data_IF_792184827585
#
_entry.id   IF_792184827585
#
_cell.length_a   1.000
_cell.length_b   1.000
_cell.length_c   1.000
_cell.angle_alpha   90.00
_cell.angle_beta   90.00
_cell.angle_gamma   90.00
#
_symmetry.space_group_name_H-M   'P 1'
#
loop_
_entity.id
_entity.type
_entity.pdbx_description
1 polymer ?
#
# COMPACT_ATOMS: atom_id res chain seq x y z
N UNK A 1 19.84 4.23 19.15
CA UNK A 1 21.22 3.68 19.04
C UNK A 1 20.57 3.30 17.58
N UNK A 2 19.66 2.83 16.87
CA UNK A 2 18.59 2.82 15.97
C UNK A 2 19.56 3.72 14.69
N UNK A 3 19.39 4.97 14.89
CA UNK A 3 19.10 6.05 14.35
C UNK A 3 20.59 6.86 14.62
N UNK A 4 21.60 6.28 15.04
CA UNK A 4 22.82 6.64 15.52
C UNK A 4 23.90 7.22 14.12
N UNK A 5 23.96 6.49 12.90
CA UNK A 5 24.41 6.54 12.01
C UNK A 5 23.54 7.25 10.68
N UNK A 6 22.55 7.82 11.31
CA UNK A 6 21.41 8.48 10.21
C UNK A 6 22.16 9.67 9.41
N UNK A 7 21.73 10.08 8.66
CA UNK A 7 22.81 11.21 7.91
C UNK A 7 21.69 12.15 8.30
N UNK A 8 22.69 13.69 8.99
CA UNK A 8 22.04 14.66 8.83
C UNK A 8 21.26 15.40 8.15
N UNK A 9 20.28 14.36 7.32
CA UNK A 9 19.46 15.36 6.28
C UNK A 9 17.95 14.12 6.11
N UNK A 10 16.86 14.64 6.09
CA UNK A 10 15.68 14.43 5.38
C UNK A 10 15.64 13.13 4.56
N UNK A 11 14.62 12.04 4.69
CA UNK A 11 15.30 11.11 4.16
C UNK A 11 13.51 10.48 3.81
N UNK A 12 13.15 9.79 2.92
CA UNK A 12 11.77 9.14 2.73
C UNK A 12 11.89 7.63 2.79
N UNK A 13 11.54 7.16 2.87
CA UNK A 13 11.16 5.07 2.73
C UNK A 13 10.56 4.96 4.12
N UNK A 14 11.03 3.32 3.84
CA UNK A 14 9.90 2.71 4.91
C UNK A 14 10.77 1.58 5.87
N UNK A 15 10.46 1.78 7.17
CA UNK A 15 10.78 0.61 8.21
C UNK A 15 10.47 -1.01 7.50
N UNK A 16 11.57 -2.00 7.65
CA UNK A 16 11.07 -3.14 6.71
C UNK A 16 11.64 -4.37 7.86
N UNK A 17 11.25 -5.25 7.48
CA UNK A 17 12.09 -6.35 8.02
C UNK A 17 12.46 -7.38 6.92
N UNK A 18 11.30 -8.14 6.42
CA UNK A 18 11.18 -8.91 5.56
C UNK A 18 9.88 -8.82 4.70
N UNK A 19 9.43 -9.74 3.76
CA UNK A 19 7.90 -9.70 2.76
C UNK A 19 6.75 -10.26 3.87
N UNK A 20 5.99 -9.59 3.94
CA UNK A 20 4.76 -10.61 4.32
C UNK A 20 4.93 -10.19 5.85
N UNK A 21 5.69 -9.69 6.33
CA UNK A 21 6.07 -9.62 7.48
C UNK A 21 5.35 -7.99 8.61
N UNK A 22 4.44 -7.48 7.55
CA UNK A 22 3.83 -6.22 8.41
C UNK A 22 3.26 -6.03 9.71
N UNK A 23 2.86 -7.40 10.33
CA UNK A 23 2.15 -7.53 11.99
C UNK A 23 3.34 -7.20 12.92
N UNK A 24 4.57 -7.89 12.63
CA UNK A 24 5.76 -8.16 13.33
C UNK A 24 6.12 -6.53 13.35
N UNK A 25 6.35 -5.95 12.02
CA UNK A 25 7.24 -4.59 12.29
C UNK A 25 6.20 -3.62 12.66
N UNK A 26 5.29 -3.87 12.66
CA UNK A 26 4.16 -3.06 13.54
C UNK A 26 4.31 -3.10 14.51
N UNK A 27 4.11 -4.27 15.76
CA UNK A 27 4.24 -4.61 16.83
C UNK A 27 5.45 -4.18 17.50
N UNK A 28 7.08 -4.19 16.52
CA UNK A 28 8.02 -3.34 16.88
C UNK A 28 8.05 -2.38 17.36
N UNK A 29 7.38 -1.73 16.07
CA UNK A 29 7.46 -0.08 15.68
C UNK A 29 6.63 0.86 16.96
N UNK A 30 5.32 -0.03 17.00
CA UNK A 30 4.54 0.84 18.30
C UNK A 30 5.14 0.37 19.49
N UNK A 31 5.73 -0.21 19.66
CA UNK A 31 6.27 -0.90 21.01
C UNK A 31 6.77 0.66 21.74
N UNK A 32 6.08 1.07 23.19
CA UNK A 32 7.06 1.47 24.05
C UNK A 32 7.70 1.25 24.65
N UNK A 33 8.24 0.32 24.38
CA UNK A 33 9.63 -1.09 25.08
C UNK A 33 10.82 -0.59 24.36
N UNK A 34 11.63 -0.33 24.77
CA UNK A 34 13.04 -0.91 23.98
C UNK A 34 13.55 -2.04 23.70
N UNK A 35 13.53 -2.59 22.30
CA UNK A 35 13.53 -4.05 22.25
C UNK A 35 14.82 -4.20 21.13
N UNK A 36 15.73 -5.63 21.29
CA UNK A 36 16.64 -6.19 20.31
C UNK A 36 15.82 -6.53 19.05
N UNK A 37 14.48 -6.24 18.85
CA UNK A 37 13.89 -6.79 17.85
C UNK A 37 14.06 -5.85 16.61
N UNK A 38 14.69 -4.45 16.84
CA UNK A 38 15.08 -3.23 16.41
C UNK A 38 16.36 -3.92 15.30
N UNK A 39 17.32 -4.66 15.93
CA UNK A 39 18.28 -5.09 14.91
C UNK A 39 17.83 -5.86 14.08
N UNK A 40 16.66 -6.60 13.57
CA UNK A 40 16.09 -6.34 12.32
C UNK A 40 15.70 -5.62 11.25
N UNK A 41 15.03 -4.51 12.04
CA UNK A 41 14.59 -3.48 11.19
C UNK A 41 15.60 -2.85 10.57
N UNK A 42 15.44 -2.43 9.04
CA UNK A 42 16.24 -1.29 8.44
C UNK A 42 15.04 -0.35 7.80
N UNK A 43 15.23 0.68 7.58
CA UNK A 43 15.28 1.99 6.21
C UNK A 43 15.68 1.75 5.19
N UNK A 44 14.52 1.54 4.45
CA UNK A 44 14.08 1.17 3.00
C UNK A 44 14.38 2.77 2.23
N UNK A 45 15.12 3.30 1.98
CA UNK A 45 15.41 4.87 1.36
C UNK A 45 14.56 4.42 0.53
N UNK A 46 13.64 5.28 -0.47
CA UNK A 46 13.53 5.49 -1.76
C UNK A 46 13.54 7.07 -2.19
N UNK A 47 13.83 7.78 -1.29
CA UNK A 47 14.12 9.29 -1.54
C UNK A 47 14.28 9.98 -0.81
N UNK A 48 15.15 10.96 -0.89
CA UNK A 48 15.98 12.33 -0.74
C UNK A 48 15.10 13.72 -0.58
N UNK A 49 14.46 14.16 -0.07
CA UNK A 49 13.32 15.28 -0.06
C UNK A 49 14.29 16.50 -0.53
N UNK A 50 15.35 16.94 0.30
CA UNK A 50 15.86 18.29 0.08
C UNK A 50 16.79 18.02 -0.32
N UNK A 51 17.16 17.17 -1.58
CA UNK A 51 18.57 16.70 -2.06
C UNK A 51 18.47 17.65 -3.49
N UNK A 52 19.17 18.03 -4.27
CA UNK A 52 18.88 18.94 -5.92
C UNK A 52 19.37 17.93 -6.53
N UNK A 53 18.39 17.92 -7.77
CA UNK A 53 19.04 17.50 -8.42
C UNK A 53 17.38 16.71 -9.29
N UNK A 54 17.08 15.85 -10.17
CA UNK A 54 16.33 14.77 -10.51
C UNK A 54 16.02 13.58 -9.40
N UNK A 55 15.77 12.85 -9.58
CA UNK A 55 14.93 11.50 -8.84
C UNK A 55 16.64 10.84 -8.54
N UNK A 56 17.02 10.66 -9.85
CA UNK A 56 18.50 9.50 -10.00
C UNK A 56 19.27 10.59 -8.91
N UNK A 57 19.49 11.90 -9.38
CA UNK A 57 20.44 12.69 -8.78
C UNK A 57 20.69 12.98 -6.81
N UNK A 58 19.58 13.08 -6.99
CA UNK A 58 19.01 12.90 -5.56
C UNK A 58 19.09 11.26 -4.44
N UNK A 59 18.90 10.22 -5.00
CA UNK A 59 19.75 8.89 -4.61
C UNK A 59 21.14 8.43 -4.82
N UNK A 60 21.39 9.09 -5.68
CA UNK A 60 23.10 9.41 -5.87
C UNK A 60 23.70 9.85 -4.53
N UNK A 61 23.24 11.21 -3.99
CA UNK A 61 23.51 11.85 -3.31
C UNK A 61 23.15 10.69 -1.85
N UNK A 62 22.58 10.36 -1.43
CA UNK A 62 22.30 9.02 -0.49
C UNK A 62 23.63 8.46 -0.85
N UNK A 63 23.72 7.99 -1.64
CA UNK A 63 24.85 6.30 -2.41
C UNK A 63 26.25 7.51 -2.06
N UNK A 64 26.70 8.33 -2.29
CA UNK A 64 27.67 8.61 -2.20
C UNK A 64 27.91 9.40 -0.11
N UNK A 65 26.90 9.98 0.05
CA UNK A 65 26.85 9.99 1.69
C UNK A 65 27.49 8.52 2.48
N UNK A 66 26.59 7.13 2.06
CA UNK A 66 26.62 6.26 3.06
C UNK A 66 28.05 5.26 2.39
N UNK A 67 28.85 6.19 1.30
CA UNK A 67 30.07 5.25 1.20
C UNK A 67 31.00 5.87 2.18
N UNK A 68 30.98 7.16 2.37
CA UNK A 68 31.94 7.45 3.28
C UNK A 68 31.02 7.30 4.90
N UNK A 69 29.70 7.31 5.19
CA UNK A 69 29.57 7.22 6.74
C UNK A 69 28.37 5.89 6.15
N UNK A 70 28.82 4.62 6.06
CA UNK A 70 28.31 3.39 6.52
C UNK A 70 27.22 3.05 7.26
N UNK A 71 26.06 2.71 7.18
CA UNK A 71 25.29 2.51 7.70
C UNK A 71 24.40 0.83 8.05
N UNK A 72 24.16 0.31 8.84
CA UNK A 72 23.98 -1.06 8.64
C UNK A 72 22.71 -1.73 8.41
N UNK A 73 22.00 -0.20 8.87
CA UNK A 73 20.24 0.04 9.33
C UNK A 73 19.67 0.79 8.00
N UNK A 74 20.41 1.61 7.49
CA UNK A 74 19.97 2.03 5.60
C UNK A 74 20.02 1.11 4.53
N UNK A 75 19.17 1.42 3.86
CA UNK A 75 19.44 0.64 2.41
C UNK A 75 18.46 1.74 1.69
N UNK A 76 19.08 1.83 0.20
CA UNK A 76 18.47 2.37 -0.76
C UNK A 76 17.58 1.26 -1.44
N UNK A 77 16.33 1.76 -1.63
CA UNK A 77 15.55 0.45 -2.87
C UNK A 77 16.05 0.69 -4.11
N UNK A 78 16.40 -0.54 -4.79
CA UNK A 78 17.06 -0.60 -6.11
C UNK A 78 16.16 0.14 -7.05
N UNK A 79 16.65 0.73 -7.97
CA UNK A 79 15.65 1.64 -8.93
C UNK A 79 15.99 0.93 -10.37
N UNK A 80 14.51 0.85 -10.86
CA UNK A 80 14.59 0.22 -12.22
C UNK A 80 13.97 0.81 -13.19
N UNK A 81 14.25 1.28 -14.24
CA UNK A 81 14.13 2.28 -15.37
C UNK A 81 13.36 1.69 -16.08
N UNK A 82 12.00 2.58 -16.29
CA UNK A 82 10.70 1.33 -17.35
C UNK A 82 10.77 2.29 -18.25
N UNK A 83 10.89 1.12 -19.91
CA UNK A 83 10.92 1.14 -20.63
C UNK A 83 9.54 1.41 -21.47
N UNK A 84 8.38 0.46 -20.80
CA UNK A 84 7.15 0.30 -21.83
C UNK A 84 6.08 -0.29 -20.69
N UNK A 85 4.74 -0.61 -21.03
CA UNK A 85 4.25 -0.84 -19.98
C UNK A 85 3.77 -2.29 -20.43
N UNK A 86 4.55 -3.20 -21.32
CA UNK A 86 5.06 -4.57 -21.36
C UNK A 86 5.74 -5.06 -19.83
N UNK A 87 7.20 -4.08 -19.73
CA UNK A 87 8.38 -4.24 -18.99
C UNK A 87 7.83 -3.86 -17.50
N UNK A 88 6.56 -2.98 -17.72
CA UNK A 88 6.23 -3.05 -15.98
C UNK A 88 5.31 -4.34 -15.62
N UNK A 89 4.58 -4.61 -16.53
CA UNK A 89 3.29 -5.61 -16.73
C UNK A 89 4.65 -6.87 -15.65
N UNK A 90 5.42 -7.20 -16.76
CA UNK A 90 6.16 -8.37 -16.64
C UNK A 90 7.24 -8.41 -15.45
N UNK A 91 7.22 -6.73 -14.86
CA UNK A 91 8.94 -7.43 -13.71
C UNK A 91 7.35 -6.97 -12.11
N UNK A 92 6.24 -6.43 -12.35
CA UNK A 92 4.96 -6.84 -11.34
C UNK A 92 4.59 -8.00 -11.57
N UNK A 93 4.37 -8.60 -12.27
CA UNK A 93 4.04 -10.12 -11.99
C UNK A 93 5.76 -10.78 -11.07
N UNK A 94 6.77 -10.91 -12.25
CA UNK A 94 7.66 -11.09 -10.81
C UNK A 94 7.84 -10.74 -9.33
N UNK A 95 7.21 -9.72 -9.37
CA UNK A 95 7.66 -9.15 -8.20
C UNK A 95 6.22 -9.39 -7.22
N UNK A 96 4.99 -9.50 -7.39
CA UNK A 96 3.60 -10.87 -6.65
C UNK A 96 4.05 -11.99 -6.36
N UNK A 97 4.89 -12.55 -7.06
CA UNK A 97 5.09 -14.24 -7.54
C UNK A 97 6.05 -14.47 -6.54
N UNK A 98 6.96 -13.51 -5.85
CA UNK A 98 7.84 -13.21 -4.88
C UNK A 98 7.20 -12.55 -3.53
N UNK A 99 5.70 -12.67 -3.42
CA UNK A 99 5.24 -11.79 -2.66
C UNK A 99 5.24 -10.76 -2.33
N UNK A 100 5.37 -9.83 -3.09
CA UNK A 100 5.32 -8.19 -2.98
C UNK A 100 4.15 -8.05 -3.61
N UNK A 101 3.53 -6.59 -2.64
CA UNK A 101 1.74 -6.16 -2.70
C UNK A 101 1.90 -5.57 -3.97
N UNK A 102 3.13 -4.57 -4.70
CA UNK A 102 3.21 -3.81 -5.88
C UNK A 102 4.46 -2.95 -6.16
N UNK A 103 4.11 -2.06 -6.93
CA UNK A 103 4.85 -1.23 -7.34
C UNK A 103 5.10 0.29 -7.53
N UNK A 104 5.60 1.10 -6.96
CA UNK A 104 5.54 2.59 -7.96
C UNK A 104 6.17 2.69 -8.64
N UNK A 105 5.88 3.18 -9.82
CA UNK A 105 6.12 4.19 -10.53
C UNK A 105 6.30 5.23 -10.37
N UNK A 106 7.85 5.83 -10.62
CA UNK A 106 8.04 7.97 -10.70
C UNK A 106 7.90 8.17 -11.70
N UNK A 107 8.02 9.19 -11.85
CA UNK A 107 8.80 10.53 -13.25
C UNK A 107 9.92 10.95 -12.58
N UNK A 108 10.90 10.27 -12.93
CA UNK A 108 12.31 10.82 -12.59
C UNK A 108 12.90 12.16 -13.02
N UNK A 109 11.86 13.24 -13.26
CA UNK A 109 12.48 14.54 -13.99
C UNK A 109 12.03 15.18 -12.71
N UNK A 110 10.61 14.83 -11.92
CA UNK A 110 10.22 15.99 -11.46
C UNK A 110 10.91 16.12 -9.75
N UNK A 111 10.66 17.25 -9.23
CA UNK A 111 10.99 18.01 -8.20
C UNK A 111 9.96 16.32 -7.15
N UNK A 112 10.91 16.22 -5.78
CA UNK A 112 10.00 15.99 -4.66
C UNK A 112 8.77 16.31 -4.39
N UNK A 113 7.73 15.88 -4.20
CA UNK A 113 6.03 16.17 -3.79
C UNK A 113 6.31 15.74 -2.62
N UNK A 114 5.40 16.26 -1.49
CA UNK A 114 4.96 15.46 -0.42
C UNK A 114 3.45 14.93 -0.73
N UNK A 115 2.71 14.11 0.14
CA UNK A 115 1.32 13.71 -0.51
C UNK A 115 1.18 12.99 -1.39
N UNK A 116 -0.26 13.06 -1.65
CA UNK A 116 -0.73 12.35 -3.01
C UNK A 116 0.03 13.47 -4.19
N UNK A 117 0.21 12.47 -5.14
CA UNK A 117 0.71 13.00 -6.21
C UNK A 117 0.57 12.18 -7.69
N UNK A 118 0.43 12.91 -8.73
CA UNK A 118 0.73 11.77 -9.76
C UNK A 118 1.71 11.83 -10.39
N UNK A 119 2.89 12.36 -9.92
CA UNK A 119 4.24 12.13 -10.22
C UNK A 119 4.51 10.83 -9.31
N UNK A 120 3.85 10.13 -8.85
CA UNK A 120 4.52 8.63 -8.36
C UNK A 120 2.94 7.45 -8.27
N UNK A 121 2.78 7.07 -8.86
CA UNK A 121 1.75 6.04 -9.14
C UNK A 121 2.02 4.83 -8.39
N UNK A 122 1.22 4.04 -7.72
CA UNK A 122 1.50 3.45 -6.92
C UNK A 122 0.20 1.99 -8.12
N UNK A 123 1.32 1.16 -8.36
CA UNK A 123 0.63 0.24 -9.34
C UNK A 123 0.43 -1.73 -8.76
N UNK A 124 -0.81 -2.01 -8.42
CA UNK A 124 -1.06 -3.30 -7.50
C UNK A 124 -1.89 -4.36 -8.09
N UNK A 125 -1.96 -5.38 -8.38
CA UNK A 125 -3.05 -6.47 -8.70
C UNK A 125 -4.14 -6.43 -7.69
N UNK A 126 -5.21 -6.50 -8.50
CA UNK A 126 -6.34 -6.61 -7.46
C UNK A 126 -7.24 -7.67 -8.22
N UNK A 127 -8.08 -8.40 -7.50
CA UNK A 127 -8.93 -9.17 -7.45
C UNK A 127 -10.44 -8.74 -7.29
N UNK A 128 -11.65 -9.28 -7.96
CA UNK A 128 -12.25 -9.07 -8.26
C UNK A 128 -13.65 -10.08 -7.35
N UNK A 129 -14.50 -9.79 -6.61
CA UNK A 129 -15.63 -11.00 -6.76
C UNK A 129 -16.62 -10.56 -6.05
N UNK A 130 -17.47 -11.42 -5.93
CA UNK A 130 -18.97 -10.93 -5.85
C UNK A 130 -19.54 -11.36 -4.29
N UNK A 131 -20.61 -10.67 -3.72
CA UNK A 131 -21.44 -11.32 -2.48
C UNK A 131 -22.91 -10.54 -2.32
N UNK A 132 -23.49 -10.84 -1.74
CA UNK A 132 -24.89 -11.04 -1.21
C UNK A 132 -25.00 -9.63 -0.13
N UNK A 133 -25.95 -8.93 -0.17
CA UNK A 133 -25.97 -7.52 0.48
C UNK A 133 -27.20 -7.98 1.30
N UNK A 134 -26.65 -8.33 2.80
CA UNK A 134 -27.81 -9.13 4.10
C UNK A 134 -27.51 -7.94 4.59
N UNK A 135 -27.35 -6.97 4.95
CA UNK A 135 -27.41 -5.31 5.35
C UNK A 135 -26.66 -3.71 4.88
N UNK A 136 -26.80 -2.92 5.82
CA UNK A 136 -26.47 -1.73 6.01
C UNK A 136 -26.01 -0.97 7.11
N UNK A 137 -24.46 -0.46 6.96
CA UNK A 137 -24.45 -0.09 8.57
C UNK A 137 -24.19 1.55 8.14
N UNK A 138 -24.85 2.31 9.21
CA UNK A 138 -24.57 3.47 9.17
C UNK A 138 -24.09 4.41 9.95
N UNK A 139 -23.77 5.60 10.03
CA UNK A 139 -23.20 6.78 10.47
C UNK A 139 -24.14 6.76 12.26
N UNK A 140 -23.57 7.89 13.02
CA UNK A 140 -24.17 8.47 13.65
C UNK A 140 -24.96 9.51 13.77
N UNK A 141 -24.91 9.98 12.68
CA UNK A 141 -25.67 11.03 12.01
C UNK A 141 -26.93 10.70 10.54
N UNK A 142 -26.84 9.47 10.84
CA UNK A 142 -28.06 8.63 9.99
C UNK A 142 -27.33 7.99 8.61
N UNK A 143 -26.18 8.80 8.15
CA UNK A 143 -26.17 8.69 6.74
C UNK A 143 -24.60 7.36 6.60
N UNK A 144 -25.44 6.94 5.62
CA UNK A 144 -24.33 5.48 4.85
C UNK A 144 -23.09 5.40 5.29
N UNK A 145 -22.79 4.34 5.77
CA UNK A 145 -21.29 4.04 6.26
C UNK A 145 -20.83 2.94 5.18
N UNK A 146 -21.60 1.93 4.85
CA UNK A 146 -20.61 0.31 4.86
C UNK A 146 -21.97 -0.71 3.98
N UNK A 147 -21.86 -1.96 3.42
CA UNK A 147 -22.92 -2.78 2.85
C UNK A 147 -22.10 -3.65 3.94
N UNK A 148 -22.82 -4.35 4.53
CA UNK A 148 -22.91 -6.19 5.38
C UNK A 148 -23.05 -6.92 4.27
N UNK A 149 -21.60 -7.81 3.73
CA UNK A 149 -21.56 -8.57 2.68
C UNK A 149 -21.25 -9.71 2.92
N UNK A 150 -22.20 -11.04 2.60
CA UNK A 150 -21.84 -12.23 3.05
C UNK A 150 -21.13 -13.08 1.27
N UNK A 151 -20.56 -13.51 1.65
CA UNK A 151 -19.28 -14.43 0.10
C UNK A 151 -20.13 -15.58 0.23
N UNK A 152 -19.88 -16.03 -1.16
CA UNK A 152 -19.91 -17.77 -1.16
C UNK A 152 -19.36 -18.83 -0.26
N UNK A 153 -18.64 -18.35 0.56
CA UNK A 153 -18.04 -19.33 1.44
C UNK A 153 -18.74 -19.09 2.94
N UNK A 154 -20.13 -17.74 3.12
CA UNK A 154 -20.45 -17.77 4.08
C UNK A 154 -19.65 -16.77 5.08
N UNK A 155 -18.30 -15.98 4.81
CA UNK A 155 -17.78 -15.28 5.38
C UNK A 155 -18.15 -13.68 5.18
N UNK A 156 -18.62 -12.99 6.48
CA UNK A 156 -19.27 -11.69 6.35
C UNK A 156 -18.14 -10.80 7.04
N UNK A 157 -18.73 -9.45 5.93
CA UNK A 157 -17.49 -8.59 5.78
C UNK A 157 -18.30 -6.94 5.83
N UNK A 158 -17.57 -6.09 6.17
CA UNK A 158 -18.11 -4.33 5.77
C UNK A 158 -17.30 -4.24 4.67
N UNK A 159 -18.24 -3.62 3.24
CA UNK A 159 -17.51 -2.88 2.48
C UNK A 159 -17.58 -1.22 2.42
N UNK A 160 -17.30 -0.62 2.74
CA UNK A 160 -16.69 0.60 3.32
C UNK A 160 -16.74 1.82 1.85
N UNK A 161 -15.65 1.19 0.93
CA UNK A 161 -15.21 1.85 0.03
C UNK A 161 -15.76 1.90 -1.66
N UNK A 162 -14.83 2.79 -2.17
CA UNK A 162 -15.55 1.99 -3.71
C UNK A 162 -17.04 3.33 -3.87
N UNK A 163 -17.67 3.86 -3.33
CA UNK A 163 -19.02 4.15 -3.56
C UNK A 163 -19.00 5.70 -3.71
N UNK A 164 -19.45 6.20 -4.77
CA UNK A 164 -19.95 7.56 -5.08
C UNK A 164 -20.83 8.11 -4.44
N UNK A 165 -20.38 9.16 -4.49
CA UNK A 165 -21.65 10.07 -3.25
C UNK A 165 -23.84 9.32 -4.06
N UNK A 166 -23.52 9.30 -5.16
CA UNK A 166 -24.68 8.77 -5.85
C UNK A 166 -25.03 7.44 -5.14
N UNK A 167 -24.09 6.49 -4.83
CA UNK A 167 -24.43 4.91 -4.46
C UNK A 167 -24.43 5.29 -2.46
N UNK A 168 -23.94 6.00 -2.02
CA UNK A 168 -24.23 6.57 -0.57
C UNK A 168 -25.75 7.14 -0.51
N UNK A 169 -26.39 7.92 -1.68
CA UNK A 169 -27.40 8.34 -1.56
C UNK A 169 -28.75 7.25 -1.32
N UNK A 170 -27.91 6.38 -2.31
CA UNK A 170 -29.10 4.88 -2.89
C UNK A 170 -28.19 3.96 -2.57
N UNK A 171 -28.02 3.26 -1.61
CA UNK A 171 -26.94 2.14 -1.64
C UNK A 171 -27.67 1.09 -1.92
N UNK A 172 -26.94 0.01 -2.31
CA UNK A 172 -27.70 -1.49 -2.71
C UNK A 172 -28.57 -2.02 -2.37
N UNK A 173 -29.59 -2.62 -2.27
CA UNK A 173 -30.89 -3.26 -1.38
C UNK A 173 -30.08 -4.38 -0.98
N UNK A 174 -30.48 -4.94 0.13
CA UNK A 174 -30.54 -6.22 1.06
C UNK A 174 -30.99 -7.30 0.04
N UNK A 175 -30.15 -8.33 -0.40
CA UNK A 175 -30.26 -9.56 -1.32
C UNK A 175 -30.16 -9.05 -2.52
N UNK A 176 -29.61 -8.23 -2.90
CA UNK A 176 -28.79 -7.74 -4.22
C UNK A 176 -26.97 -8.60 -4.46
N UNK A 177 -26.52 -8.69 -5.43
CA UNK A 177 -25.30 -8.97 -5.27
C UNK A 177 -24.79 -7.48 -5.94
N UNK A 178 -23.44 -7.71 -5.40
CA UNK A 178 -22.38 -6.62 -5.48
C UNK A 178 -21.11 -7.13 -6.27
N UNK A 179 -20.34 -6.55 -6.67
CA UNK A 179 -19.30 -6.43 -7.82
C UNK A 179 -18.22 -5.95 -6.10
N UNK A 180 -17.18 -6.39 -6.32
CA UNK A 180 -16.05 -5.56 -5.39
C UNK A 180 -14.67 -6.01 -5.35
N UNK A 181 -13.99 -4.82 -5.84
CA UNK A 181 -12.22 -5.42 -5.86
C UNK A 181 -11.86 -5.26 -4.50
N UNK A 182 -10.57 -6.03 -4.31
CA UNK A 182 -9.95 -6.27 -3.48
C UNK A 182 -8.46 -7.07 -3.67
N UNK A 183 -7.39 -7.38 -2.78
CA UNK A 183 -5.92 -7.01 -2.51
C UNK A 183 -5.70 -8.26 -1.96
N UNK A 184 -6.27 -9.50 -1.88
CA UNK A 184 -5.74 -10.43 -0.81
C UNK A 184 -6.56 -10.43 0.11
N UNK A 185 -6.45 -11.54 1.04
CA UNK A 185 -7.37 -11.99 2.40
C UNK A 185 -6.58 -11.78 3.42
N UNK A 186 -6.93 -11.57 4.71
CA UNK A 186 -6.79 -11.79 6.06
C UNK A 186 -6.97 -12.68 5.86
N UNK A 187 -5.65 -13.18 7.49
CA UNK A 187 -5.70 -14.29 8.26
C UNK A 187 -7.22 -15.35 8.50
N UNK A 188 -8.72 -14.36 8.67
CA UNK A 188 -9.69 -15.01 8.86
C UNK A 188 -10.68 -14.87 7.47
N UNK A 189 -10.05 -14.99 5.88
CA UNK A 189 -10.81 -14.92 4.96
C UNK A 189 -11.43 -14.04 4.45
N UNK A 190 -11.05 -12.92 5.02
CA UNK A 190 -11.75 -11.68 4.30
C UNK A 190 -11.29 -11.27 3.39
N UNK A 191 -11.81 -10.09 2.96
CA UNK A 191 -11.12 -9.33 1.64
C UNK A 191 -10.51 -8.20 2.15
N UNK A 192 -9.27 -8.08 1.40
CA UNK A 192 -8.21 -6.87 2.11
C UNK A 192 -8.61 -5.47 1.38
N UNK A 193 -8.62 -4.33 1.66
CA UNK A 193 -8.87 -2.93 1.05
C UNK A 193 -9.87 -3.25 -0.01
N UNK A 194 -11.19 -4.00 0.56
CA UNK A 194 -12.18 -4.16 -0.53
C UNK A 194 -13.21 -3.00 -1.30
N UNK A 195 -13.29 -2.90 -1.95
CA UNK A 195 -13.94 -1.54 -2.69
C UNK A 195 -15.18 -2.00 -3.42
N UNK A 196 -16.32 -1.56 -3.32
CA UNK A 196 -17.51 -1.55 -4.42
C UNK A 196 -16.90 -1.20 -5.99
N UNK A 197 -17.25 -1.97 -6.52
CA UNK A 197 -17.40 -1.38 -8.26
C UNK A 197 -18.76 -1.22 -8.87
N UNK A 198 -19.71 -1.92 -8.86
CA UNK A 198 -20.84 -2.21 -9.16
C UNK A 198 -22.02 -3.09 -8.39
N UNK A 199 -23.51 -2.63 -8.37
CA UNK A 199 -23.94 -3.83 -8.52
C UNK A 199 -24.50 -4.69 -9.82
N UNK A 200 -24.29 -5.62 -9.51
CA UNK A 200 -24.50 -6.91 -10.50
C UNK A 200 -25.99 -6.52 -11.12
N UNK A 201 -26.25 -6.33 -12.01
CA UNK A 201 -27.33 -6.82 -13.31
C UNK A 201 -27.67 -8.17 -13.40
N UNK A 202 -28.75 -8.79 -12.99
CA UNK A 202 -29.20 -10.19 -13.01
C UNK A 202 -29.63 -10.18 -14.72
N UNK A 203 -29.21 -11.33 -15.15
CA UNK A 203 -29.61 -11.69 -16.63
C UNK A 203 -30.78 -12.41 -16.39
#
# INVERSE_FOLDING_TARGET
>A
WFTKDFPPFPLDGELWTKRGDFENIQSIVLSQQESQNWESVTYNIFEVPNANGDFQNRLNFLENYLKKNPSIYIKIIPQIVCTDKNHLNKFLKELLENGAEGVIIKNPNLAYETGRTTNSLKVKEFFDDEGKVIGHNFNKDGSFKSLKIELKNKIIFNLGGGFKKEDRLNPPKIGEFVTFKYYGFTKNGKPKFASFLRVREVE
#
